data_IF_669351475485
#
_entry.id   IF_669351475485
#
_cell.length_a   1.000
_cell.length_b   1.000
_cell.length_c   1.000
_cell.angle_alpha   90.00
_cell.angle_beta   90.00
_cell.angle_gamma   90.00
#
_symmetry.space_group_name_H-M   'P 1'
#
loop_
_entity.id
_entity.type
_entity.pdbx_description
1 polymer ?
#
# COMPACT_ATOMS: atom_id res chain seq x y z
N UNK A 1 -21.33 2.70 16.45
CA UNK A 1 -20.15 1.76 16.09
C UNK A 1 -18.87 3.00 16.39
N UNK A 2 -18.08 3.36 17.78
CA UNK A 2 -17.41 4.11 18.23
C UNK A 2 -16.39 3.33 17.34
N UNK A 3 -15.46 4.32 16.72
CA UNK A 3 -14.04 3.48 15.69
C UNK A 3 -13.63 4.29 16.71
N UNK A 4 -12.40 3.30 17.59
CA UNK A 4 -11.92 4.10 18.07
C UNK A 4 -10.70 3.92 17.55
N UNK A 5 -9.84 4.99 17.00
CA UNK A 5 -8.69 4.79 16.31
C UNK A 5 -7.66 4.31 17.02
N UNK A 6 -6.40 3.87 17.10
CA UNK A 6 -5.40 3.42 17.92
C UNK A 6 -4.51 4.81 18.16
N UNK A 7 -4.27 4.75 19.34
CA UNK A 7 -3.71 6.26 19.47
C UNK A 7 -2.30 6.08 18.73
N UNK A 8 -1.98 7.12 17.78
CA UNK A 8 -0.72 7.04 16.83
C UNK A 8 0.21 7.55 18.21
N UNK A 9 1.15 6.41 18.47
CA UNK A 9 2.61 6.59 18.81
C UNK A 9 3.19 7.67 18.09
N UNK A 10 3.59 8.62 18.92
CA UNK A 10 4.14 9.34 18.02
C UNK A 10 5.37 9.62 18.07
N UNK A 11 6.01 8.70 17.32
CA UNK A 11 7.55 7.95 16.88
C UNK A 11 8.02 9.46 16.24
N UNK A 12 8.85 9.65 16.93
CA UNK A 12 10.20 11.16 16.30
C UNK A 12 10.62 10.98 15.10
N UNK A 13 10.91 9.38 14.78
CA UNK A 13 11.64 9.26 13.41
C UNK A 13 11.24 7.86 13.42
N UNK A 14 11.32 7.25 11.59
CA UNK A 14 10.87 6.35 10.69
C UNK A 14 11.86 5.55 10.30
N UNK A 15 11.90 4.34 9.56
CA UNK A 15 12.82 3.26 9.48
C UNK A 15 13.17 4.28 7.94
N UNK A 16 12.54 5.44 7.09
CA UNK A 16 13.00 6.30 6.11
C UNK A 16 13.66 7.29 6.28
N UNK A 17 13.91 7.72 7.59
CA UNK A 17 14.78 8.41 8.33
C UNK A 17 16.08 8.95 7.39
N UNK A 18 16.26 9.72 6.78
CA UNK A 18 18.08 10.05 6.25
C UNK A 18 19.26 10.57 7.92
N UNK A 19 19.40 9.46 8.32
CA UNK A 19 20.27 9.59 9.47
C UNK A 19 21.71 10.47 8.58
N UNK A 20 21.84 9.84 8.01
CA UNK A 20 23.24 11.39 7.32
C UNK A 20 23.36 12.20 7.36
N UNK A 21 22.28 12.92 6.58
CA UNK A 21 21.60 14.24 6.44
C UNK A 21 21.14 15.02 7.94
N UNK A 22 20.76 13.88 9.02
CA UNK A 22 20.53 14.65 10.25
C UNK A 22 21.89 14.75 11.10
N UNK A 23 22.68 13.82 11.07
CA UNK A 23 23.82 14.15 11.67
C UNK A 23 24.64 15.42 11.03
N UNK A 24 24.48 15.46 9.54
CA UNK A 24 25.17 17.00 9.18
C UNK A 24 24.15 18.29 9.45
N UNK A 25 23.14 18.02 9.48
CA UNK A 25 22.10 19.58 9.79
C UNK A 25 22.70 19.53 11.83
N UNK A 26 23.20 18.59 12.66
CA UNK A 26 22.83 18.68 14.08
C UNK A 26 24.43 19.35 14.13
N UNK A 27 25.52 18.68 13.68
CA UNK A 27 26.31 19.49 13.48
C UNK A 27 26.76 21.10 12.93
N UNK A 28 26.22 21.02 12.30
CA UNK A 28 26.19 22.61 11.72
C UNK A 28 24.82 23.09 12.58
N UNK A 29 23.92 23.10 13.19
CA UNK A 29 22.79 23.69 14.43
C UNK A 29 23.62 23.83 15.86
N UNK A 30 24.49 23.03 15.98
CA UNK A 30 24.81 23.07 17.60
C UNK A 30 25.70 24.04 17.98
N UNK A 31 25.30 24.64 18.76
CA UNK A 31 26.17 25.75 19.35
C UNK A 31 26.71 25.65 20.71
N UNK A 32 28.29 25.58 20.26
CA UNK A 32 29.06 25.09 21.59
C UNK A 32 29.31 26.26 22.55
N UNK A 33 29.40 27.44 22.26
CA UNK A 33 29.27 28.15 22.81
C UNK A 33 28.32 28.78 24.17
N UNK A 34 27.72 27.41 24.55
CA UNK A 34 26.87 28.07 26.27
C UNK A 34 27.54 27.98 26.89
N UNK A 35 27.01 29.40 27.92
CA UNK A 35 27.76 29.18 29.47
C UNK A 35 27.19 28.10 30.17
N UNK A 36 27.82 27.64 31.07
CA UNK A 36 27.10 26.46 32.19
C UNK A 36 27.24 26.84 33.18
N UNK A 37 27.17 28.03 33.61
CA UNK A 37 27.65 28.27 35.23
C UNK A 37 26.72 28.40 36.35
N UNK A 38 25.33 28.09 35.93
CA UNK A 38 24.05 27.99 36.93
C UNK A 38 23.00 27.24 36.20
N UNK A 39 22.14 26.58 37.13
CA UNK A 39 21.34 25.34 36.91
C UNK A 39 20.39 25.86 35.94
N UNK A 40 20.11 27.26 35.84
CA UNK A 40 19.19 27.43 35.03
C UNK A 40 20.21 27.48 33.23
N UNK A 41 21.27 28.03 33.38
CA UNK A 41 21.95 27.84 31.86
C UNK A 41 21.92 26.54 31.59
N UNK A 42 22.30 25.32 32.45
CA UNK A 42 22.22 23.64 32.57
C UNK A 42 20.65 23.52 31.94
N UNK A 43 19.74 24.16 32.25
CA UNK A 43 18.16 23.49 31.77
C UNK A 43 18.19 24.34 30.72
N UNK A 44 18.66 25.67 30.45
CA UNK A 44 18.12 26.13 29.21
C UNK A 44 19.36 25.71 27.91
N UNK A 45 20.43 25.05 28.24
CA UNK A 45 21.37 24.85 27.22
C UNK A 45 20.71 23.18 26.63
N UNK A 46 20.04 22.12 27.85
CA UNK A 46 19.31 20.85 27.70
C UNK A 46 18.71 21.33 26.84
N UNK A 47 17.28 21.70 26.82
CA UNK A 47 16.32 22.43 26.47
C UNK A 47 15.98 22.64 24.57
N UNK A 48 17.39 23.46 24.56
CA UNK A 48 17.70 23.75 23.49
C UNK A 48 18.54 22.77 22.38
N UNK A 49 18.71 22.00 22.97
CA UNK A 49 19.77 20.32 23.04
C UNK A 49 18.44 19.56 22.15
N UNK A 50 17.86 19.28 23.25
CA UNK A 50 16.56 18.57 23.14
C UNK A 50 15.66 19.24 21.66
N UNK A 51 15.38 20.36 21.77
CA UNK A 51 14.51 21.11 20.81
C UNK A 51 15.07 20.37 19.11
N UNK A 52 16.43 21.16 19.13
CA UNK A 52 17.47 20.71 18.24
C UNK A 52 17.42 19.01 17.83
N UNK A 53 17.35 18.64 18.49
CA UNK A 53 17.02 17.08 17.79
C UNK A 53 15.65 16.45 17.34
N UNK A 54 14.36 17.35 17.96
CA UNK A 54 13.46 17.26 17.69
C UNK A 54 13.04 17.76 16.23
N UNK A 55 13.53 19.09 16.19
CA UNK A 55 13.41 19.39 15.14
C UNK A 55 14.16 19.22 13.61
N UNK A 56 15.26 18.77 14.09
CA UNK A 56 16.57 17.90 12.84
C UNK A 56 15.68 16.52 12.76
N UNK A 57 14.87 16.05 13.29
CA UNK A 57 14.41 14.23 13.17
C UNK A 57 12.62 14.77 12.41
N UNK A 58 12.22 15.75 12.58
CA UNK A 58 11.05 16.45 11.98
C UNK A 58 11.06 16.66 10.62
N UNK A 59 12.45 17.56 10.06
CA UNK A 59 13.15 17.63 8.85
C UNK A 59 13.48 16.82 7.81
N UNK A 60 14.15 15.46 8.91
CA UNK A 60 14.54 14.34 8.00
C UNK A 60 13.72 13.24 7.91
N UNK A 61 12.46 13.30 8.82
CA UNK A 61 11.91 12.02 8.90
C UNK A 61 10.70 12.53 7.72
N UNK A 62 10.35 11.77 6.43
CA UNK A 62 9.92 12.13 5.46
C UNK A 62 8.03 11.73 6.37
N UNK A 63 7.23 12.24 5.87
CA UNK A 63 6.03 12.51 6.51
C UNK A 63 5.46 10.43 5.60
N UNK A 64 5.46 9.50 6.39
CA UNK A 64 4.29 8.12 5.24
C UNK A 64 2.94 8.63 5.30
N UNK A 65 2.39 9.10 3.97
CA UNK A 65 1.54 8.90 3.39
C UNK A 65 0.96 7.42 3.88
N UNK A 66 0.13 7.70 4.64
CA UNK A 66 -0.76 6.13 5.39
C UNK A 66 -1.82 6.22 3.71
N UNK A 67 -1.35 6.65 2.90
CA UNK A 67 -2.42 5.97 1.85
C UNK A 67 -1.98 4.81 0.78
N UNK A 68 -1.66 3.49 1.94
CA UNK A 68 -2.26 2.22 1.64
C UNK A 68 -3.27 1.84 1.70
N UNK A 69 -4.32 1.70 0.98
CA UNK A 69 -5.98 0.90 0.76
C UNK A 69 -7.03 2.27 0.69
N UNK A 70 -6.53 3.15 0.64
CA UNK A 70 -8.17 3.75 0.74
C UNK A 70 -8.25 3.95 -1.15
N UNK A 71 -8.20 2.15 -1.60
CA UNK A 71 -9.07 2.11 -2.97
C UNK A 71 -10.25 2.99 -2.74
N UNK A 72 -10.93 3.50 -3.39
CA UNK A 72 -12.57 3.52 -3.74
C UNK A 72 -13.11 2.38 -3.94
N UNK A 73 -13.20 1.71 -2.93
CA UNK A 73 -13.92 0.12 -2.97
C UNK A 73 -15.23 1.07 -2.13
N UNK A 74 -16.35 0.25 -2.92
CA UNK A 74 -17.71 0.28 -2.02
C UNK A 74 -17.67 -0.25 -0.77
N UNK A 75 -18.00 0.74 0.05
CA UNK A 75 -17.79 0.06 1.58
C UNK A 75 -18.96 -1.59 1.75
N UNK A 76 -19.79 -2.06 1.45
CA UNK A 76 -20.59 -3.26 1.45
C UNK A 76 -19.69 -4.25 0.88
N UNK A 77 -18.35 -4.01 0.08
CA UNK A 77 -17.74 -5.04 -0.20
C UNK A 77 -16.56 -5.38 0.89
N UNK A 78 -16.23 -3.52 1.51
CA UNK A 78 -15.69 -3.72 2.33
C UNK A 78 -15.77 -5.08 3.62
N UNK A 79 -16.91 -4.65 3.73
CA UNK A 79 -17.68 -5.19 4.96
C UNK A 79 -17.65 -6.83 4.76
N UNK A 80 -18.14 -7.24 3.25
CA UNK A 80 -17.60 -8.81 3.09
C UNK A 80 -16.39 -9.34 3.07
N UNK A 81 -15.09 -8.42 2.42
CA UNK A 81 -14.10 -8.80 3.12
C UNK A 81 -13.29 -8.68 4.77
N UNK A 82 -14.66 -8.04 5.35
CA UNK A 82 -13.95 -8.08 6.91
C UNK A 82 -14.56 -9.38 7.56
N UNK A 83 -16.01 -9.91 7.07
CA UNK A 83 -16.35 -11.14 7.34
C UNK A 83 -15.53 -12.42 7.17
N UNK A 84 -15.20 -12.62 5.52
CA UNK A 84 -14.33 -13.26 5.21
C UNK A 84 -13.45 -13.45 5.97
N UNK A 85 -12.30 -12.48 6.53
CA UNK A 85 -11.24 -12.15 7.55
C UNK A 85 -11.54 -12.90 8.84
N UNK A 86 -12.77 -12.11 9.37
CA UNK A 86 -13.05 -12.94 10.81
C UNK A 86 -13.61 -14.65 10.31
N UNK A 87 -13.84 -15.08 9.36
CA UNK A 87 -14.72 -16.68 9.34
C UNK A 87 -12.79 -17.36 9.24
N UNK A 88 -12.28 -16.66 8.21
CA UNK A 88 -10.56 -17.42 8.25
C UNK A 88 -9.67 -17.11 9.10
N UNK A 89 -10.26 -16.27 10.61
CA UNK A 89 -9.90 -16.22 12.03
C UNK A 89 -9.99 -17.46 12.75
N UNK A 90 -11.52 -17.58 12.66
CA UNK A 90 -12.13 -19.01 12.98
C UNK A 90 -11.85 -20.32 12.57
N UNK A 91 -11.92 -20.63 11.57
CA UNK A 91 -11.48 -21.47 10.74
C UNK A 91 -9.86 -22.30 11.21
N UNK A 92 -8.89 -21.22 11.13
CA UNK A 92 -7.79 -21.23 11.37
C UNK A 92 -7.57 -21.82 12.79
N UNK A 93 -8.46 -21.41 13.88
CA UNK A 93 -8.35 -21.91 15.24
C UNK A 93 -9.29 -23.04 15.75
N UNK A 94 -10.17 -22.97 15.02
CA UNK A 94 -11.09 -24.23 15.05
C UNK A 94 -11.07 -25.63 14.40
N UNK A 95 -10.61 -25.79 13.28
CA UNK A 95 -10.89 -26.20 11.90
C UNK A 95 -11.55 -27.21 11.65
N UNK A 96 -12.90 -26.55 12.39
CA UNK A 96 -14.15 -27.67 12.18
C UNK A 96 -14.61 -27.17 10.84
N UNK A 97 -15.43 -28.76 10.14
CA UNK A 97 -15.60 -28.74 8.58
C UNK A 97 -16.97 -27.32 8.56
N UNK A 98 -17.99 -27.22 9.58
CA UNK A 98 -18.79 -26.00 9.72
C UNK A 98 -18.43 -24.98 9.67
N UNK A 99 -17.08 -24.18 10.49
CA UNK A 99 -16.20 -22.93 9.83
C UNK A 99 -15.90 -23.00 8.43
N UNK A 100 -15.39 -24.07 8.01
CA UNK A 100 -14.68 -24.26 7.24
C UNK A 100 -15.92 -23.56 5.76
N UNK A 101 -16.99 -24.20 5.77
CA UNK A 101 -18.32 -23.99 4.96
C UNK A 101 -19.05 -22.94 5.19
N UNK A 102 -18.86 -21.89 6.34
CA UNK A 102 -19.46 -20.76 6.78
C UNK A 102 -18.12 -19.87 5.47
N UNK A 103 -16.86 -20.13 5.98
CA UNK A 103 -15.99 -19.59 5.36
C UNK A 103 -15.74 -19.49 3.68
N UNK A 104 -15.92 -20.42 3.48
CA UNK A 104 -16.30 -21.09 1.42
C UNK A 104 -17.35 -20.61 1.02
N UNK A 105 -18.85 -20.00 2.12
CA UNK A 105 -19.90 -19.38 1.65
C UNK A 105 -19.44 -17.92 1.41
N UNK A 106 -18.94 -17.17 2.23
CA UNK A 106 -18.50 -16.14 2.40
C UNK A 106 -17.55 -15.52 1.35
N UNK A 107 -16.19 -16.58 0.88
CA UNK A 107 -15.28 -15.98 -0.20
C UNK A 107 -16.45 -16.28 -1.45
N UNK A 108 -17.49 -17.59 -1.56
CA UNK A 108 -18.17 -17.01 -2.83
C UNK A 108 -19.34 -16.06 -2.60
N UNK A 109 -19.82 -15.19 -1.48
CA UNK A 109 -20.29 -14.00 -1.92
C UNK A 109 -19.98 -13.40 -2.36
N UNK A 110 -18.47 -13.34 -1.69
CA UNK A 110 -17.60 -11.92 -2.22
C UNK A 110 -17.48 -12.32 -3.42
N UNK A 111 -16.69 -13.28 -4.34
CA UNK A 111 -17.17 -13.21 -5.57
C UNK A 111 -17.90 -12.80 -6.40
N UNK A 112 -18.64 -13.92 -6.41
CA UNK A 112 -20.23 -12.95 -6.95
C UNK A 112 -20.37 -11.21 -6.88
N UNK A 113 -20.27 -11.01 -5.57
CA UNK A 113 -20.26 -9.26 -5.44
C UNK A 113 -19.66 -8.41 -6.29
N UNK A 114 -18.10 -9.05 -6.72
CA UNK A 114 -16.83 -8.72 -7.35
C UNK A 114 -17.48 -9.02 -8.81
N UNK A 115 -17.89 -9.94 -9.34
CA UNK A 115 -18.15 -10.06 -10.75
C UNK A 115 -19.39 -9.31 -11.10
N UNK A 116 -20.77 -9.15 -10.34
CA UNK A 116 -21.42 -8.37 -10.81
C UNK A 116 -20.98 -6.94 -10.96
N UNK A 117 -20.08 -6.11 -10.04
CA UNK A 117 -19.87 -4.71 -10.09
C UNK A 117 -19.10 -4.95 -11.37
N UNK A 118 -18.32 -5.97 -11.40
CA UNK A 118 -17.30 -5.77 -12.84
C UNK A 118 -18.11 -5.71 -13.62
N UNK A 119 -19.47 -6.39 -13.59
CA UNK A 119 -20.11 -6.68 -15.38
C UNK A 119 -21.35 -5.10 -15.33
N UNK A 120 -21.62 -4.61 -14.62
CA UNK A 120 -22.20 -3.78 -14.42
C UNK A 120 -21.54 -2.28 -14.84
N UNK A 121 -20.01 -2.18 -14.43
CA UNK A 121 -18.73 -1.66 -15.36
C UNK A 121 -18.34 -1.84 -16.50
N UNK A 122 -18.61 -3.35 -16.89
CA UNK A 122 -18.56 -3.44 -18.12
C UNK A 122 -19.72 -2.88 -19.21
N UNK A 123 -21.33 -3.14 -18.52
CA UNK A 123 -21.82 -2.73 -19.02
C UNK A 123 -22.38 -1.05 -19.59
N UNK A 124 -22.21 -0.48 -18.39
CA UNK A 124 -21.86 0.86 -18.37
C UNK A 124 -20.95 1.26 -19.12
N UNK A 125 -19.66 0.91 -19.45
CA UNK A 125 -18.73 1.19 -20.49
C UNK A 125 -19.32 1.24 -21.73
N UNK A 126 -19.73 -0.45 -21.99
CA UNK A 126 -20.39 -0.85 -23.21
C UNK A 126 -21.56 0.59 -24.09
N UNK A 127 -22.20 0.52 -22.80
CA UNK A 127 -23.26 2.24 -23.30
C UNK A 127 -22.83 3.01 -23.43
N UNK A 128 -21.37 3.78 -23.09
CA UNK A 128 -21.19 5.02 -23.39
C UNK A 128 -20.15 4.44 -24.71
N UNK A 129 -19.92 3.78 -25.56
CA UNK A 129 -19.50 3.43 -26.69
C UNK A 129 -20.41 4.40 -27.57
N UNK A 130 -19.87 4.78 -28.60
CA UNK A 130 -20.37 5.28 -30.04
C UNK A 130 -19.40 5.06 -30.97
N UNK A 131 -19.93 4.80 -32.49
CA UNK A 131 -19.31 5.00 -33.63
C UNK A 131 -19.02 6.51 -33.95
N UNK A 132 -19.34 7.57 -33.27
CA UNK A 132 -19.94 8.64 -33.72
C UNK A 132 -18.91 9.55 -33.66
N UNK A 133 -18.41 10.23 -34.22
CA UNK A 133 -17.33 11.59 -33.99
C UNK A 133 -17.04 12.31 -33.14
N UNK A 134 -18.39 12.36 -32.35
CA UNK A 134 -18.57 13.24 -30.55
C UNK A 134 -18.02 12.71 -30.15
N UNK A 135 -17.91 11.50 -29.75
CA UNK A 135 -17.48 10.35 -28.85
C UNK A 135 -16.05 10.05 -29.96
N UNK A 136 -15.13 10.61 -30.33
CA UNK A 136 -13.88 10.38 -31.25
C UNK A 136 -14.06 9.11 -31.26
N UNK A 137 -14.98 8.34 -31.99
CA UNK A 137 -14.91 6.84 -32.63
C UNK A 137 -14.71 6.15 -31.19
N UNK A 138 -14.75 6.14 -30.25
CA UNK A 138 -14.54 5.71 -29.41
C UNK A 138 -14.53 3.83 -29.01
N UNK A 139 -15.85 3.43 -29.72
CA UNK A 139 -16.34 1.97 -29.94
C UNK A 139 -15.05 1.51 -30.92
N UNK A 140 -14.46 2.05 -32.39
CA UNK A 140 -13.60 1.29 -32.71
C UNK A 140 -12.32 1.53 -32.18
N UNK A 141 -11.64 2.44 -31.60
CA UNK A 141 -10.22 2.37 -30.50
C UNK A 141 -10.44 1.74 -29.82
N UNK A 142 -11.58 0.92 -29.13
CA UNK A 142 -11.77 -0.08 -28.26
C UNK A 142 -11.65 -1.55 -28.85
N UNK A 143 -12.49 -1.79 -30.22
CA UNK A 143 -12.30 -2.64 -31.14
C UNK A 143 -10.85 -3.51 -31.56
N UNK A 144 -9.90 -2.02 -32.27
CA UNK A 144 -9.06 -2.12 -32.94
C UNK A 144 -7.54 -2.76 -31.71
N UNK A 145 -8.19 -2.96 -30.28
CA UNK A 145 -7.28 -3.09 -29.34
C UNK A 145 -7.57 -4.85 -29.21
N UNK A 146 -8.78 -5.11 -29.40
CA UNK A 146 -9.42 -6.80 -29.26
C UNK A 146 -8.44 -7.26 -30.46
N UNK A 147 -9.01 -6.69 -31.60
CA UNK A 147 -8.21 -7.58 -33.06
C UNK A 147 -6.94 -7.96 -32.77
N UNK A 148 -5.90 -7.58 -31.84
CA UNK A 148 -4.41 -7.40 -32.13
C UNK A 148 -3.88 -9.12 -31.71
N UNK A 149 -3.64 -9.81 -32.82
CA UNK A 149 -3.11 -10.88 -32.57
C UNK A 149 -2.13 -10.95 -31.05
N UNK A 150 -2.34 -12.21 -30.01
CA UNK A 150 -1.70 -12.72 -28.88
C UNK A 150 -0.20 -12.80 -29.42
N UNK A 151 0.49 -12.06 -28.92
CA UNK A 151 2.02 -12.40 -29.26
C UNK A 151 2.25 -13.10 -28.21
N UNK A 152 2.91 -14.01 -28.49
CA UNK A 152 3.60 -15.47 -28.15
C UNK A 152 4.96 -14.76 -27.39
N UNK A 153 4.97 -14.75 -25.38
CA UNK A 153 5.91 -14.03 -25.17
C UNK A 153 6.80 -15.17 -25.41
N UNK A 154 8.22 -15.18 -26.09
CA UNK A 154 9.09 -15.97 -26.19
C UNK A 154 9.79 -16.21 -24.76
N UNK A 155 9.90 -18.11 -24.73
CA UNK A 155 10.58 -18.46 -23.22
C UNK A 155 11.58 -17.60 -23.03
N UNK A 156 11.94 -17.42 -21.23
CA UNK A 156 12.76 -16.66 -20.97
C UNK A 156 14.61 -17.38 -21.24
N UNK A 157 15.45 -16.49 -21.94
CA UNK A 157 16.39 -16.75 -22.21
C UNK A 157 17.64 -17.07 -20.52
N UNK A 158 18.48 -18.33 -20.49
CA UNK A 158 19.52 -17.99 -19.45
C UNK A 158 20.39 -16.88 -19.93
N UNK A 159 20.59 -16.26 -18.98
CA UNK A 159 22.06 -15.18 -19.17
C UNK A 159 23.05 -15.60 -19.17
N UNK A 160 23.11 -16.71 -18.46
CA UNK A 160 24.73 -17.00 -18.23
C UNK A 160 24.80 -18.37 -19.49
N UNK A 161 23.91 -18.93 -20.62
CA UNK A 161 24.36 -19.79 -21.67
C UNK A 161 23.02 -19.77 -22.85
N UNK A 162 23.57 -18.66 -23.52
CA UNK A 162 22.24 -18.33 -24.77
C UNK A 162 22.06 -19.38 -25.54
N UNK A 163 22.43 -20.59 -25.22
CA UNK A 163 21.76 -21.84 -25.90
C UNK A 163 20.87 -22.81 -25.15
N UNK A 164 20.46 -22.29 -23.83
CA UNK A 164 19.93 -22.56 -22.82
C UNK A 164 18.39 -21.97 -22.64
N UNK A 165 17.21 -22.03 -22.27
CA UNK A 165 16.13 -21.57 -21.84
C UNK A 165 16.10 -21.86 -20.43
N UNK A 166 15.88 -20.57 -19.52
CA UNK A 166 15.52 -20.54 -18.06
C UNK A 166 14.49 -21.88 -18.04
N UNK A 167 14.64 -22.87 -17.08
CA UNK A 167 14.23 -24.05 -16.18
C UNK A 167 14.05 -23.18 -14.41
N UNK A 168 12.52 -23.59 -14.30
CA UNK A 168 12.75 -23.43 -12.93
C UNK A 168 13.31 -24.74 -12.06
N UNK A 169 13.95 -24.42 -11.57
CA UNK A 169 14.83 -25.79 -10.62
C UNK A 169 13.69 -26.08 -9.32
N UNK A 170 12.58 -26.69 -9.47
CA UNK A 170 12.31 -27.20 -8.36
C UNK A 170 13.27 -27.90 -6.91
N UNK A 171 13.66 -27.01 -5.90
CA UNK A 171 14.25 -28.17 -4.91
C UNK A 171 12.91 -28.86 -4.29
N UNK A 172 13.03 -30.02 -3.86
CA UNK A 172 12.01 -30.47 -3.32
C UNK A 172 11.96 -30.43 -1.94
#
# INVERSE_FOLDING_TARGET
>A
MVVIEPERTQMLYNHRTDWDSLREYVDEAINLKVKLKTAEDIDQALKHFTNLVQEACWRMTPVLDSSRYNTNLPLYIKDKIIEKRRLRRIWHLSRHPIDKAALNKAIQNLRKLIQTANDLTLQDQLQSLSATKVTDYSLWKCMKSYDRPQEQKPPLKNEKCSSKWARTTTFC
#
